data_IF_141482613384
#
_entry.id   IF_141482613384
#
_cell.length_a   1.000
_cell.length_b   1.000
_cell.length_c   1.000
_cell.angle_alpha   90.00
_cell.angle_beta   90.00
_cell.angle_gamma   90.00
#
_symmetry.space_group_name_H-M   'P 1'
#
loop_
_entity.id
_entity.type
_entity.pdbx_description
1 polymer ?
#
# COMPACT_ATOMS: atom_id res chain seq x y z
N UNK A 1 -1.15 8.77 -24.57
CA UNK A 1 -1.34 7.87 -23.51
C UNK A 1 -0.41 8.11 -22.44
N UNK A 2 -0.07 8.75 -21.29
CA UNK A 2 0.85 8.87 -20.37
C UNK A 2 1.27 8.05 -19.25
N UNK A 3 1.86 6.76 -19.45
CA UNK A 3 2.36 6.19 -18.71
C UNK A 3 3.31 6.46 -17.83
N UNK A 4 2.98 6.96 -16.37
CA UNK A 4 3.93 7.44 -15.36
C UNK A 4 4.12 6.20 -14.31
N UNK A 5 5.65 5.47 -14.91
CA UNK A 5 5.67 4.23 -14.28
C UNK A 5 6.70 5.42 -12.74
N UNK A 6 6.02 5.21 -11.69
CA UNK A 6 6.66 5.95 -11.16
C UNK A 6 7.60 4.85 -9.89
N UNK A 7 8.65 4.61 -10.56
CA UNK A 7 9.70 3.36 -10.00
C UNK A 7 10.61 4.20 -9.59
N UNK A 8 11.03 5.26 -9.19
CA UNK A 8 11.83 6.06 -8.03
C UNK A 8 12.01 5.03 -6.60
N UNK A 9 13.37 5.00 -6.61
CA UNK A 9 13.28 3.99 -5.20
C UNK A 9 13.10 4.39 -4.39
N UNK A 10 13.16 5.82 -4.45
CA UNK A 10 12.51 7.29 -3.13
C UNK A 10 11.07 7.04 -2.84
N UNK A 11 10.66 7.25 -4.46
CA UNK A 11 8.72 7.05 -4.41
C UNK A 11 8.48 5.97 -3.49
N UNK A 12 9.24 4.75 -3.41
CA UNK A 12 9.10 3.69 -3.01
C UNK A 12 9.36 3.22 -1.61
N UNK A 13 9.75 4.41 -1.11
CA UNK A 13 10.60 4.31 0.52
C UNK A 13 9.52 5.35 1.04
N UNK A 14 8.80 6.03 0.23
CA UNK A 14 8.11 7.24 0.82
C UNK A 14 6.64 6.30 0.92
N UNK A 15 5.96 5.50 0.07
CA UNK A 15 4.87 4.85 -0.02
C UNK A 15 4.77 3.70 0.97
N UNK A 16 5.96 2.74 0.93
CA UNK A 16 6.13 1.57 2.32
C UNK A 16 5.82 2.39 3.84
N UNK A 17 6.02 3.56 3.72
CA UNK A 17 6.53 4.49 5.31
C UNK A 17 4.87 4.60 5.68
N UNK A 18 4.47 5.45 4.45
CA UNK A 18 2.97 5.85 4.37
C UNK A 18 2.00 4.83 4.81
N UNK A 19 2.11 3.85 3.99
CA UNK A 19 1.34 2.44 3.81
C UNK A 19 1.93 1.71 5.63
N UNK A 20 2.65 1.75 5.75
CA UNK A 20 3.44 0.88 7.80
C UNK A 20 3.03 1.93 8.82
N UNK A 21 2.63 3.39 8.27
CA UNK A 21 2.33 3.99 9.64
C UNK A 21 0.55 3.98 9.31
N UNK A 22 -0.19 4.04 8.29
CA UNK A 22 -1.63 4.07 8.21
C UNK A 22 -2.18 2.62 9.27
N UNK A 23 -1.48 1.49 8.52
CA UNK A 23 -1.43 -0.22 8.93
C UNK A 23 -1.02 0.19 10.47
N UNK A 24 -0.12 0.32 11.06
CA UNK A 24 0.14 0.58 12.49
C UNK A 24 -0.94 1.93 13.27
N UNK A 25 -1.11 2.81 12.87
CA UNK A 25 -2.40 4.26 13.48
C UNK A 25 -3.99 3.22 13.36
N UNK A 26 -4.06 2.06 12.61
CA UNK A 26 -5.05 1.65 12.10
C UNK A 26 -5.89 0.37 13.07
N UNK A 27 -4.31 -0.82 13.36
CA UNK A 27 -4.58 -1.61 13.80
C UNK A 27 -3.57 -2.16 14.99
N UNK A 28 -2.69 -0.90 15.45
CA UNK A 28 -1.44 -0.88 16.45
C UNK A 28 -0.19 -1.43 16.02
N UNK A 29 -0.65 -2.57 15.23
CA UNK A 29 0.40 -3.71 14.74
C UNK A 29 1.52 -2.86 13.62
N UNK A 30 2.76 -3.63 13.82
CA UNK A 30 3.88 -3.16 13.12
C UNK A 30 3.98 -3.86 11.96
N UNK A 31 3.49 -3.96 11.30
CA UNK A 31 3.39 -4.90 10.32
C UNK A 31 4.62 -4.69 9.21
N UNK A 32 5.84 -5.05 8.81
CA UNK A 32 6.19 -5.28 7.38
C UNK A 32 5.53 -5.06 6.05
N UNK A 33 5.82 -4.21 5.20
CA UNK A 33 5.40 -4.19 4.50
C UNK A 33 6.47 -3.68 2.75
N UNK A 34 6.70 -4.30 2.19
CA UNK A 34 7.25 -4.11 0.80
C UNK A 34 6.65 -3.77 -0.21
N UNK A 35 6.99 -2.72 -1.11
CA UNK A 35 6.10 -1.83 -2.44
C UNK A 35 7.33 -2.44 -3.43
N UNK A 36 6.37 -3.38 -4.19
CA UNK A 36 7.59 -3.83 -5.40
C UNK A 36 7.38 -3.43 -6.17
N UNK A 37 5.87 -2.59 -6.95
CA UNK A 37 6.20 -2.05 -7.54
C UNK A 37 4.53 -0.82 -7.52
N UNK A 38 4.68 0.26 -8.24
CA UNK A 38 3.51 1.46 -7.97
C UNK A 38 3.69 1.99 -10.19
N UNK A 39 2.41 1.71 -10.45
CA UNK A 39 2.41 2.35 -11.85
C UNK A 39 1.27 3.34 -12.33
N UNK A 40 1.24 4.06 -12.07
CA UNK A 40 0.45 4.86 -12.33
C UNK A 40 0.57 5.81 -13.63
N UNK A 41 -1.19 5.30 -14.43
CA UNK A 41 -0.85 5.33 -15.88
C UNK A 41 -2.22 6.33 -16.04
N UNK A 42 -2.20 7.61 -16.42
CA UNK A 42 -3.14 8.54 -16.94
C UNK A 42 -3.62 8.21 -17.71
N UNK A 43 -5.22 7.71 -18.09
CA UNK A 43 -5.54 7.64 -19.24
C UNK A 43 -7.03 8.79 -19.41
N UNK A 44 -7.02 9.93 -20.64
CA UNK A 44 -8.41 10.27 -20.79
C UNK A 44 -8.28 11.17 -19.46
N UNK A 45 -7.77 11.58 -18.63
CA UNK A 45 -7.90 12.36 -17.67
C UNK A 45 -8.23 11.20 -16.36
N UNK A 46 -8.62 9.89 -16.21
CA UNK A 46 -8.16 9.14 -15.41
C UNK A 46 -7.26 8.11 -14.77
N UNK A 47 -7.00 8.70 -13.50
CA UNK A 47 -5.94 7.80 -12.82
C UNK A 47 -5.84 6.80 -12.15
N UNK A 48 -5.41 5.35 -13.14
CA UNK A 48 -4.93 4.09 -12.34
C UNK A 48 -3.63 3.91 -12.08
N UNK A 49 -4.20 3.59 -10.65
CA UNK A 49 -2.95 3.29 -9.56
C UNK A 49 -3.12 1.95 -9.77
N UNK A 50 -2.11 1.19 -9.79
CA UNK A 50 -1.37 -0.20 -10.02
C UNK A 50 -0.58 -0.08 -8.57
N UNK A 51 -0.58 -0.85 -7.34
CA UNK A 51 0.26 -1.43 -6.31
C UNK A 51 0.91 -2.92 -6.22
N UNK A 52 1.53 -2.74 -6.28
CA UNK A 52 2.13 -4.26 -6.08
C UNK A 52 2.84 -4.18 -4.46
N UNK A 53 2.44 -4.92 -3.45
CA UNK A 53 2.25 -4.89 -2.64
C UNK A 53 2.74 -6.38 -1.41
N UNK A 54 4.03 -6.64 -1.30
CA UNK A 54 4.09 -7.82 -0.15
C UNK A 54 3.79 -7.52 1.52
N UNK A 55 3.31 -8.23 2.36
CA UNK A 55 3.23 -8.04 3.90
C UNK A 55 3.43 -9.75 4.27
N UNK A 56 3.94 -9.64 5.37
CA UNK A 56 3.77 -10.83 6.30
C UNK A 56 3.06 -10.63 7.88
N UNK A 57 1.88 -11.32 7.64
CA UNK A 57 1.11 -11.13 8.93
C UNK A 57 0.65 -12.45 9.55
N UNK A 58 0.27 -11.92 10.62
CA UNK A 58 -0.27 -13.04 11.44
C UNK A 58 -1.72 -13.21 11.33
N UNK A 59 -2.54 -14.33 12.08
CA UNK A 59 -3.74 -14.41 12.15
C UNK A 59 -4.54 -13.44 12.96
N UNK A 60 -3.76 -12.56 14.14
CA UNK A 60 -4.45 -11.97 14.87
C UNK A 60 -4.26 -10.33 14.55
N UNK A 61 -3.32 -9.80 13.87
CA UNK A 61 -3.34 -8.98 12.66
C UNK A 61 -4.11 -9.19 11.63
N UNK A 62 -4.16 -10.06 10.77
CA UNK A 62 -5.18 -9.42 9.65
C UNK A 62 -6.47 -9.16 9.68
N UNK A 63 -6.73 -10.35 11.48
CA UNK A 63 -8.27 -9.74 12.04
C UNK A 63 -8.50 -8.35 12.47
N UNK A 64 -7.37 -8.11 12.92
CA UNK A 64 -7.39 -6.43 13.33
C UNK A 64 -7.68 -5.46 11.93
N UNK A 65 -6.80 -5.75 10.60
CA UNK A 65 -6.72 -5.28 10.06
C UNK A 65 -8.38 -5.13 9.33
N UNK A 66 -8.92 -6.41 9.28
CA UNK A 66 -10.17 -7.01 8.71
C UNK A 66 -11.42 -5.63 9.38
N UNK A 67 -11.12 -6.15 10.96
CA UNK A 67 -12.22 -5.17 11.57
C UNK A 67 -11.75 -3.32 11.62
N UNK A 68 -10.77 -3.05 11.43
CA UNK A 68 -10.34 -1.85 11.21
C UNK A 68 -11.09 -1.30 10.00
N UNK A 69 -11.28 -1.87 8.92
CA UNK A 69 -11.92 -1.31 7.66
C UNK A 69 -13.57 -2.13 7.78
N UNK A 70 -14.24 -2.49 8.82
CA UNK A 70 -15.76 -2.71 8.86
C UNK A 70 -16.03 -4.00 8.33
N UNK A 71 -14.91 -4.72 8.03
CA UNK A 71 -15.22 -6.26 7.14
C UNK A 71 -15.30 -7.06 8.00
N UNK A 72 -16.10 -7.39 9.11
CA UNK A 72 -15.97 -8.23 10.35
C UNK A 72 -17.54 -8.84 10.48
#
# INVERSE_FOLDING_TARGET
MDEMRIVSKFTRGIISKAIKMVIRKKTGYNIDIQLNEAITTINDGKTHLHLDVDAELDKDELMSILKSIGLN
#
